data_IF_024183089307
#
_entry.id   IF_024183089307
#
_cell.length_a   1.000
_cell.length_b   1.000
_cell.length_c   1.000
_cell.angle_alpha   90.00
_cell.angle_beta   90.00
_cell.angle_gamma   90.00
#
_symmetry.space_group_name_H-M   'P 1'
#
loop_
_entity.id
_entity.type
_entity.pdbx_description
1 polymer ?
#
# COMPACT_ATOMS: atom_id res chain seq x y z
N UNK A 1 -10.91 -58.60 22.35
CA UNK A 1 -10.61 -57.94 21.16
C UNK A 1 -10.52 -56.37 21.40
N UNK A 2 -9.54 -55.94 20.95
CA UNK A 2 -8.90 -54.42 21.57
C UNK A 2 -9.07 -53.73 20.17
N UNK A 3 -10.04 -52.20 20.45
CA UNK A 3 -10.05 -51.28 19.12
C UNK A 3 -8.83 -50.74 19.31
N UNK A 4 -7.96 -50.66 18.32
CA UNK A 4 -7.24 -49.20 18.55
C UNK A 4 -7.51 -48.19 17.99
N UNK A 5 -8.03 -47.06 18.61
CA UNK A 5 -7.69 -45.90 17.84
C UNK A 5 -6.83 -45.10 17.62
N UNK A 6 -6.72 -44.96 16.14
CA UNK A 6 -5.93 -43.81 15.67
C UNK A 6 -6.52 -42.50 15.80
N UNK A 7 -5.58 -42.16 16.43
CA UNK A 7 -5.89 -39.95 16.68
C UNK A 7 -4.92 -39.49 15.21
N UNK A 8 -6.04 -39.19 14.73
CA UNK A 8 -5.32 -38.46 13.09
C UNK A 8 -4.73 -37.15 13.82
N UNK A 9 -3.60 -36.83 14.36
CA UNK A 9 -3.32 -35.40 14.46
C UNK A 9 -3.09 -34.79 12.98
N UNK A 10 -4.07 -33.43 13.13
CA UNK A 10 -4.24 -32.36 12.15
C UNK A 10 -3.24 -31.75 12.26
N UNK A 11 -2.51 -31.57 11.60
CA UNK A 11 -1.19 -30.94 11.30
C UNK A 11 -1.78 -29.66 10.76
N UNK A 12 -2.07 -28.06 11.43
CA UNK A 12 -2.01 -27.06 11.14
C UNK A 12 -0.83 -26.63 9.95
N UNK A 13 -1.33 -26.73 9.07
CA UNK A 13 -0.01 -25.83 8.12
C UNK A 13 -0.08 -24.51 8.51
N UNK A 14 0.97 -23.91 8.99
CA UNK A 14 1.01 -22.40 9.46
C UNK A 14 0.54 -21.71 7.81
N UNK A 15 0.26 -20.50 7.61
CA UNK A 15 0.04 -20.56 6.89
C UNK A 15 1.39 -19.12 6.42
N UNK A 16 2.73 -19.06 6.00
CA UNK A 16 3.83 -18.56 5.77
C UNK A 16 3.26 -16.92 5.47
N UNK A 17 3.78 -16.35 6.09
CA UNK A 17 3.80 -14.48 6.13
C UNK A 17 4.14 -14.22 4.57
N UNK A 18 3.48 -13.23 4.49
CA UNK A 18 4.01 -12.74 2.68
C UNK A 18 5.33 -11.99 3.02
N UNK A 19 6.09 -12.11 1.77
CA UNK A 19 7.85 -11.86 1.57
C UNK A 19 8.07 -10.49 2.21
N UNK A 20 7.00 -9.29 1.88
CA UNK A 20 7.16 -7.92 2.49
C UNK A 20 6.30 -7.54 3.94
N UNK A 21 5.71 -8.80 4.40
CA UNK A 21 5.96 -8.42 5.60
C UNK A 21 6.86 -8.88 6.58
N UNK A 22 7.82 -10.44 5.65
CA UNK A 22 8.99 -10.11 6.40
C UNK A 22 9.77 -9.26 6.46
N UNK A 23 10.09 -8.91 5.27
CA UNK A 23 10.95 -8.01 4.89
C UNK A 23 10.68 -6.49 5.67
N UNK A 24 9.83 -6.01 5.89
CA UNK A 24 8.77 -4.87 6.82
C UNK A 24 9.33 -5.12 8.16
N UNK A 25 8.93 -6.71 8.40
CA UNK A 25 9.33 -6.73 9.67
C UNK A 25 10.97 -6.37 10.10
N UNK A 26 11.28 -6.86 9.10
CA UNK A 26 13.09 -7.19 9.39
C UNK A 26 13.63 -5.38 9.02
N UNK A 27 12.77 -4.95 8.19
CA UNK A 27 13.46 -3.45 8.24
C UNK A 27 13.10 -2.49 9.69
N UNK A 28 12.21 -3.03 10.55
CA UNK A 28 11.88 -2.16 11.77
C UNK A 28 10.78 -1.62 11.47
N UNK A 29 9.63 -2.19 10.74
CA UNK A 29 8.91 -1.50 10.12
C UNK A 29 8.09 -0.58 9.48
N UNK A 30 9.26 -0.29 8.98
CA UNK A 30 8.98 1.06 7.47
C UNK A 30 10.30 0.66 6.32
N UNK A 31 9.00 0.65 5.24
CA UNK A 31 10.11 0.69 4.19
C UNK A 31 9.43 1.53 3.09
N UNK A 32 10.50 2.31 2.43
CA UNK A 32 10.48 3.47 1.67
C UNK A 32 10.51 3.11 0.05
N UNK A 33 9.63 3.42 -0.74
CA UNK A 33 9.63 2.69 -2.16
C UNK A 33 9.53 4.22 -2.64
N UNK A 34 10.59 4.25 -3.75
CA UNK A 34 10.70 5.12 -5.22
C UNK A 34 10.53 4.99 -6.69
N UNK A 35 10.20 6.22 -7.05
CA UNK A 35 10.60 6.35 -8.84
C UNK A 35 10.17 7.26 -9.12
N UNK A 36 11.61 7.91 -9.88
CA UNK A 36 11.38 8.79 -10.71
C UNK A 36 11.42 8.12 -11.98
N UNK A 37 10.84 9.01 -12.95
CA UNK A 37 10.73 8.81 -14.52
C UNK A 37 11.31 10.32 -15.43
N UNK A 38 12.47 9.97 -16.03
CA UNK A 38 13.23 11.04 -16.77
C UNK A 38 12.38 10.94 -18.32
N UNK A 39 12.56 12.83 -18.78
CA UNK A 39 12.68 12.90 -20.23
C UNK A 39 12.28 11.98 -21.15
N UNK A 40 13.40 10.89 -21.04
CA UNK A 40 14.05 9.52 -22.02
C UNK A 40 12.84 8.63 -22.02
N UNK A 41 12.61 8.29 -20.55
CA UNK A 41 11.68 7.65 -20.04
C UNK A 41 10.27 8.22 -20.91
N UNK A 42 9.65 9.17 -20.20
CA UNK A 42 8.62 9.71 -20.57
C UNK A 42 8.41 9.46 -22.19
N UNK A 43 9.36 10.09 -22.97
CA UNK A 43 9.36 10.18 -24.53
C UNK A 43 9.26 8.87 -25.11
N UNK A 44 9.37 7.85 -24.41
CA UNK A 44 8.70 6.41 -24.54
C UNK A 44 7.80 5.62 -24.38
N UNK A 45 6.90 6.71 -23.20
CA UNK A 45 6.18 6.12 -22.45
C UNK A 45 5.14 7.26 -22.42
N UNK A 46 4.17 7.24 -23.76
CA UNK A 46 2.98 8.62 -24.58
C UNK A 46 2.13 8.14 -23.71
N UNK A 47 1.77 9.15 -22.61
CA UNK A 47 0.71 9.10 -21.92
C UNK A 47 0.80 9.04 -20.73
N UNK A 48 2.10 8.34 -20.14
CA UNK A 48 2.38 8.70 -18.98
C UNK A 48 2.67 10.15 -18.73
N UNK A 49 2.22 10.59 -17.24
CA UNK A 49 2.33 11.82 -17.04
C UNK A 49 2.67 12.25 -15.63
N UNK A 50 2.55 10.97 -14.67
CA UNK A 50 3.50 10.77 -13.28
C UNK A 50 5.37 10.71 -13.77
N UNK A 51 5.94 11.08 -12.83
CA UNK A 51 7.08 12.09 -13.11
C UNK A 51 7.93 11.17 -11.96
N UNK A 52 7.36 11.46 -10.84
CA UNK A 52 7.92 10.80 -9.18
C UNK A 52 7.01 10.18 -8.93
N UNK A 53 7.19 8.90 -8.25
CA UNK A 53 6.01 8.18 -7.27
C UNK A 53 7.14 8.09 -5.86
N UNK A 54 6.50 8.33 -4.57
CA UNK A 54 6.93 7.26 -3.47
C UNK A 54 5.96 6.91 -2.58
N UNK A 55 6.17 5.85 -1.92
CA UNK A 55 5.22 5.01 -1.41
C UNK A 55 6.10 4.58 -0.25
N UNK A 56 5.10 4.94 1.09
CA UNK A 56 6.21 4.91 2.55
C UNK A 56 4.98 3.85 2.74
N UNK A 57 5.59 2.40 3.40
CA UNK A 57 5.04 1.21 3.84
C UNK A 57 5.65 1.32 5.73
N UNK A 58 4.08 1.52 6.29
CA UNK A 58 5.06 1.33 7.67
C UNK A 58 3.87 0.22 8.58
N UNK A 59 4.15 -0.42 9.89
CA UNK A 59 3.01 -1.24 10.20
C UNK A 59 2.77 -0.13 11.54
N UNK A 60 1.31 -0.30 11.44
CA UNK A 60 0.45 0.37 12.54
C UNK A 60 0.93 -0.90 14.04
N UNK A 61 1.27 0.38 15.32
CA UNK A 61 1.90 -0.08 16.02
C UNK A 61 0.62 -1.34 16.83
N UNK A 62 -0.64 -0.52 16.88
CA UNK A 62 -1.70 -0.97 17.44
C UNK A 62 -2.48 -2.42 17.12
N UNK A 63 -2.49 -2.14 15.77
CA UNK A 63 -3.61 -3.18 14.72
C UNK A 63 -2.46 -4.47 14.05
N UNK A 64 -0.99 -3.87 13.81
CA UNK A 64 -0.03 -4.63 13.17
C UNK A 64 0.00 -4.78 11.70
N UNK A 65 -1.47 -3.84 10.96
CA UNK A 65 -1.77 -3.86 9.69
C UNK A 65 -0.52 -3.20 8.83
N UNK A 66 -0.35 -2.79 7.91
CA UNK A 66 0.59 -2.22 6.68
C UNK A 66 -0.48 -0.92 6.44
N UNK A 67 0.05 0.15 6.79
CA UNK A 67 -0.37 1.83 6.59
C UNK A 67 0.86 1.67 4.93
N UNK A 68 -0.31 2.46 4.24
CA UNK A 68 0.35 3.11 3.54
C UNK A 68 0.37 4.86 3.46
N UNK A 69 1.47 5.42 2.99
CA UNK A 69 1.60 7.05 2.58
C UNK A 69 2.16 7.02 1.12
N UNK A 70 1.69 8.06 0.47
CA UNK A 70 1.94 7.98 -0.98
C UNK A 70 2.29 8.72 -1.49
N UNK A 71 3.29 9.94 -2.38
CA UNK A 71 3.43 11.07 -3.44
C UNK A 71 2.98 10.20 -4.84
N UNK A 72 2.57 11.05 -5.44
CA UNK A 72 2.35 11.14 -6.77
C UNK A 72 2.36 11.79 -7.63
N UNK A 73 3.49 12.84 -8.21
CA UNK A 73 3.71 13.85 -8.85
C UNK A 73 3.88 14.01 -10.13
N UNK A 74 3.42 14.56 -11.15
CA UNK A 74 3.45 14.89 -12.33
C UNK A 74 4.13 16.45 -12.79
N UNK A 75 3.01 16.66 -13.96
CA UNK A 75 3.39 17.76 -14.13
C UNK A 75 2.36 19.13 -13.54
N UNK A 76 1.76 18.64 -12.69
CA UNK A 76 1.00 19.84 -11.79
C UNK A 76 1.45 19.47 -10.13
N UNK A 77 0.65 19.93 -9.31
CA UNK A 77 0.89 20.02 -8.01
C UNK A 77 0.99 18.17 -7.56
N UNK A 78 1.77 17.76 -6.54
CA UNK A 78 1.65 16.23 -6.09
C UNK A 78 0.60 16.05 -5.40
N UNK A 79 -0.05 14.71 -5.94
CA UNK A 79 -0.93 13.98 -5.27
C UNK A 79 -0.70 13.53 -3.80
N UNK A 80 -1.04 14.21 -2.41
CA UNK A 80 -0.11 13.22 -1.37
C UNK A 80 -1.73 11.70 -0.57
N UNK A 81 -1.15 11.49 -0.54
CA UNK A 81 -2.39 10.35 0.28
C UNK A 81 -2.32 9.48 1.71
N UNK A 82 -3.06 8.68 1.98
CA UNK A 82 -2.61 7.71 2.62
C UNK A 82 -3.64 6.77 3.15
N UNK A 83 -3.35 5.75 3.38
CA UNK A 83 -5.12 4.53 4.02
C UNK A 83 -3.85 3.21 4.62
N UNK A 84 -4.90 2.17 4.96
CA UNK A 84 -4.49 1.43 5.32
C UNK A 84 -4.51 0.13 4.14
N UNK A 85 -3.63 -0.77 5.08
CA UNK A 85 -4.01 -2.15 3.98
C UNK A 85 -4.10 -3.46 4.60
N UNK A 86 -4.29 -4.59 4.14
CA UNK A 86 -4.16 -5.71 4.17
C UNK A 86 -3.68 -6.94 3.72
N UNK A 87 -2.77 -7.41 4.43
CA UNK A 87 -1.95 -8.26 3.72
C UNK A 87 -2.57 -10.12 3.07
N UNK A 88 -1.61 -9.88 2.32
CA UNK A 88 -2.66 -10.77 1.10
C UNK A 88 -1.87 -12.35 1.13
N UNK A 89 -1.39 -12.90 2.70
CA UNK A 89 -1.11 -14.35 2.85
C UNK A 89 -1.90 -15.12 3.54
N UNK A 90 -3.05 -15.16 2.97
CA UNK A 90 -4.24 -16.17 3.54
C UNK A 90 -4.80 -15.69 5.13
N UNK A 91 -4.50 -14.28 5.87
CA UNK A 91 -4.86 -14.78 6.98
C UNK A 91 -5.93 -13.06 7.00
N UNK A 92 -6.59 -12.82 5.21
CA UNK A 92 -7.59 -11.70 5.42
C UNK A 92 -9.00 -12.29 5.40
N UNK A 93 -9.05 -13.19 6.17
CA UNK A 93 -10.16 -13.60 6.48
C UNK A 93 -10.36 -12.86 8.69
N UNK A 94 -9.81 -12.25 8.97
CA UNK A 94 -9.64 -12.08 10.45
C UNK A 94 -10.13 -10.61 10.03
N UNK A 95 -10.75 -10.01 9.94
CA UNK A 95 -11.20 -8.60 9.97
C UNK A 95 -12.16 -8.09 9.19
N UNK A 96 -13.36 -9.15 7.96
CA UNK A 96 -14.28 -8.92 7.38
C UNK A 96 -14.14 -7.42 6.53
N UNK A 97 -12.99 -7.39 6.00
CA UNK A 97 -12.35 -6.74 4.72
C UNK A 97 -12.00 -7.27 3.52
N UNK A 98 -12.96 -8.61 3.32
CA UNK A 98 -12.87 -9.60 1.84
C UNK A 98 -12.75 -8.20 0.72
N UNK A 99 -13.63 -6.64 1.40
CA UNK A 99 -13.96 -6.04 -0.56
C UNK A 99 -12.79 -5.41 -0.67
N UNK A 100 -11.91 -5.09 0.03
CA UNK A 100 -10.47 -3.97 -0.61
C UNK A 100 -9.70 -4.52 -1.87
N UNK A 101 -10.31 -5.64 -2.45
CA UNK A 101 -10.17 -6.64 -3.58
C UNK A 101 -10.38 -6.89 -4.55
N UNK A 102 -10.83 -6.55 -5.85
CA UNK A 102 -11.19 -6.77 -6.84
C UNK A 102 -11.21 -8.21 -6.77
N UNK A 103 -12.19 -9.23 -6.85
CA UNK A 103 -12.05 -10.74 -7.54
C UNK A 103 -11.07 -11.16 -8.29
N UNK A 104 -10.43 -10.02 -9.39
CA UNK A 104 -9.97 -10.51 -10.52
C UNK A 104 -8.51 -10.22 -9.81
N UNK A 105 -8.30 -9.95 -8.92
CA UNK A 105 -6.99 -9.49 -8.95
C UNK A 105 -6.66 -9.90 -7.21
N UNK A 106 -5.52 -11.04 -7.07
CA UNK A 106 -4.85 -11.57 -5.59
C UNK A 106 -3.58 -11.36 -5.81
N UNK A 107 -3.27 -10.06 -5.81
CA UNK A 107 -1.46 -10.30 -5.15
C UNK A 107 -1.45 -11.76 -4.19
N UNK A 108 -0.46 -12.66 -5.10
CA UNK A 108 -0.10 -13.47 -3.62
C UNK A 108 1.46 -13.27 -2.61
N UNK A 109 1.85 -12.16 -3.00
CA UNK A 109 3.08 -11.67 -2.43
C UNK A 109 2.97 -10.25 -1.82
N UNK A 110 2.34 -9.46 -1.85
CA UNK A 110 1.89 -8.28 -1.47
C UNK A 110 0.85 -7.92 -0.58
N UNK A 111 0.12 -6.71 -0.62
CA UNK A 111 -1.01 -6.09 0.03
C UNK A 111 -2.40 -5.37 -0.68
N UNK A 112 -3.28 -5.72 -0.15
CA UNK A 112 -4.28 -4.85 -0.64
C UNK A 112 -4.72 -3.34 0.11
N UNK A 113 -4.34 -2.07 -0.34
CA UNK A 113 -4.68 -0.88 0.09
C UNK A 113 -5.64 -0.35 -0.07
N UNK A 114 -6.39 -0.02 0.89
CA UNK A 114 -7.48 1.25 0.93
C UNK A 114 -7.08 2.78 0.94
N UNK A 115 -7.39 3.88 0.45
CA UNK A 115 -7.28 5.28 0.64
C UNK A 115 -7.83 5.89 1.31
N UNK A 116 -7.88 6.85 2.49
CA UNK A 116 -8.50 7.20 3.25
C UNK A 116 -9.20 8.56 2.46
N UNK A 117 -10.44 9.56 2.40
CA UNK A 117 -11.18 10.19 2.26
C UNK A 117 -10.88 11.58 3.31
N UNK A 118 -10.64 11.15 4.24
CA UNK A 118 -10.61 12.12 5.28
C UNK A 118 -9.46 12.40 6.24
N UNK A 119 -9.24 12.92 7.34
CA UNK A 119 -8.09 13.08 8.04
C UNK A 119 -8.22 12.03 9.46
N UNK A 120 -9.13 12.03 9.57
CA UNK A 120 -10.11 10.77 10.60
C UNK A 120 -9.94 9.57 10.80
N UNK A 121 -9.75 9.33 9.15
CA UNK A 121 -9.59 8.10 8.90
C UNK A 121 -10.61 7.11 8.64
N UNK A 122 -11.97 7.54 9.46
CA UNK A 122 -13.49 7.01 9.10
C UNK A 122 -14.40 7.35 8.13
N UNK A 123 -14.04 7.84 7.32
CA UNK A 123 -14.49 7.78 5.64
C UNK A 123 -13.75 6.42 5.17
N UNK A 124 -14.10 5.52 5.04
CA UNK A 124 -13.30 4.20 4.89
C UNK A 124 -13.85 4.02 3.00
N UNK A 125 -15.00 4.88 2.66
CA UNK A 125 -16.08 5.12 1.28
C UNK A 125 -15.37 5.90 0.31
N UNK A 126 -14.50 5.12 -0.64
CA UNK A 126 -14.39 5.28 -1.74
C UNK A 126 -12.60 5.83 -1.99
N UNK A 127 -11.73 5.72 -1.18
CA UNK A 127 -10.44 6.95 -1.85
C UNK A 127 -10.12 5.78 -2.82
N UNK A 128 -10.31 4.89 -3.06
CA UNK A 128 -9.48 3.86 -4.17
C UNK A 128 -8.96 2.90 -3.40
N UNK A 129 -9.36 1.50 -4.09
CA UNK A 129 -8.87 0.01 -3.46
C UNK A 129 -8.10 -0.14 -4.65
N UNK A 130 -6.34 -0.46 -4.36
CA UNK A 130 -5.60 -1.35 -5.40
C UNK A 130 -4.92 -1.67 -5.05
N UNK A 131 -3.96 -2.69 -5.77
CA UNK A 131 -2.85 -3.79 -5.03
C UNK A 131 -1.80 -3.35 -5.65
N UNK A 132 -0.52 -3.76 -4.09
CA UNK A 132 0.81 -3.52 -4.27
C UNK A 132 1.09 -4.85 -4.17
N UNK A 133 1.54 -5.02 -5.69
CA UNK A 133 2.41 -6.85 -5.05
C UNK A 133 3.88 -6.20 -5.07
N UNK A 134 4.47 -6.72 -4.50
CA UNK A 134 6.24 -7.41 -4.08
C UNK A 134 6.59 -7.95 -5.32
N UNK A 135 7.72 -7.54 -5.76
CA UNK A 135 7.94 -8.20 -7.03
C UNK A 135 9.91 -8.08 -7.05
N UNK A 136 10.43 -8.16 -8.27
CA UNK A 136 12.20 -8.47 -7.95
C UNK A 136 12.65 -8.94 -7.06
N UNK A 137 12.27 -10.23 -6.35
CA UNK A 137 13.14 -10.46 -5.07
C UNK A 137 12.93 -10.08 -3.90
N UNK A 138 12.09 -9.11 -3.99
CA UNK A 138 11.98 -8.12 -2.86
C UNK A 138 12.93 -7.14 -3.07
N UNK A 139 13.00 -6.63 -3.99
CA UNK A 139 13.91 -5.11 -4.40
C UNK A 139 12.61 -3.96 -4.94
N UNK A 140 11.41 -4.52 -5.01
CA UNK A 140 10.58 -3.65 -5.77
C UNK A 140 8.92 -3.67 -5.25
N UNK A 141 8.26 -2.43 -5.62
CA UNK A 141 6.70 -3.03 -5.27
C UNK A 141 6.25 -2.82 -6.80
N UNK A 142 5.41 -3.25 -6.99
CA UNK A 142 4.20 -2.71 -8.31
C UNK A 142 2.68 -2.48 -8.00
N UNK A 143 2.32 -1.11 -8.17
CA UNK A 143 0.99 -1.08 -7.95
C UNK A 143 0.56 -0.62 -8.88
N UNK A 144 -1.00 -0.78 -8.71
CA UNK A 144 -2.48 -1.39 -9.48
C UNK A 144 -3.09 -0.09 -9.32
N UNK A 145 -2.93 1.37 -9.05
CA UNK A 145 -3.82 1.77 -9.28
C UNK A 145 -5.01 2.50 -9.59
N UNK A 146 -6.37 2.85 -9.25
CA UNK A 146 -7.46 2.71 -9.69
C UNK A 146 -7.43 4.23 -10.51
N UNK A 147 -8.62 4.38 -11.04
CA UNK A 147 -8.81 5.25 -12.36
C UNK A 147 -8.71 6.63 -11.20
N UNK A 148 -8.64 6.96 -10.47
CA UNK A 148 -8.88 7.90 -9.40
C UNK A 148 -8.63 7.57 -8.35
N UNK A 149 -7.42 8.67 -7.83
CA UNK A 149 -6.53 8.13 -6.60
C UNK A 149 -7.41 9.51 -5.46
N UNK A 150 -7.81 8.94 -4.73
CA UNK A 150 -7.77 10.22 -3.45
C UNK A 150 -6.72 10.86 -2.75
N UNK A 151 -6.82 11.81 -2.61
CA UNK A 151 -5.62 12.15 -2.04
C UNK A 151 -5.35 14.00 -2.07
N UNK A 152 -4.63 14.78 -1.48
CA UNK A 152 -5.04 15.98 -1.28
C UNK A 152 -3.32 16.68 -2.26
N UNK A 153 -3.70 18.06 -2.62
CA UNK A 153 -3.00 18.56 -3.38
C UNK A 153 -1.98 19.79 -2.45
N UNK A 154 -2.44 19.79 -1.48
CA UNK A 154 -1.38 20.72 -0.35
C UNK A 154 -1.06 20.14 1.04
N UNK A 155 -0.54 20.64 1.70
CA UNK A 155 0.06 20.37 3.03
C UNK A 155 -0.81 20.39 4.02
N UNK A 156 -2.00 21.12 3.89
CA UNK A 156 -3.35 21.17 4.47
C UNK A 156 -3.94 19.67 4.62
N UNK A 157 -4.19 19.14 5.09
CA UNK A 157 -5.13 18.20 5.13
C UNK A 157 -6.08 17.87 5.93
N UNK A 158 -6.46 19.46 6.81
CA UNK A 158 -7.60 19.55 7.22
C UNK A 158 -8.97 19.78 6.26
N UNK A 159 -8.86 19.31 4.74
CA UNK A 159 -10.05 18.93 4.08
C UNK A 159 -10.23 17.86 3.67
N UNK A 160 -11.50 17.16 3.45
CA UNK A 160 -11.19 15.92 2.60
C UNK A 160 -10.73 15.45 1.08
N UNK A 161 -10.13 14.98 1.08
CA UNK A 161 -9.60 14.21 0.37
C UNK A 161 -10.25 14.75 -0.89
N UNK A 162 -9.45 15.45 -2.21
CA UNK A 162 -10.19 15.18 -3.57
C UNK A 162 -10.03 14.36 -4.55
N UNK A 163 -10.72 13.43 -5.45
CA UNK A 163 -10.63 12.53 -6.53
C UNK A 163 -9.79 12.99 -7.38
N UNK A 164 -8.47 12.84 -7.70
CA UNK A 164 -7.94 13.06 -9.01
C UNK A 164 -7.64 11.64 -9.73
N UNK A 165 -7.98 12.10 -10.75
CA UNK A 165 -8.19 11.31 -12.18
C UNK A 165 -6.70 11.17 -12.62
N UNK A 166 -6.75 9.30 -13.23
CA UNK A 166 -4.98 8.98 -13.35
C UNK A 166 -5.51 8.77 -14.79
N UNK A 167 -4.39 8.92 -15.80
CA UNK A 167 -4.25 8.27 -17.40
C UNK A 167 -4.42 6.83 -17.32
N UNK A 168 -4.69 6.39 -18.04
CA UNK A 168 -4.24 4.49 -18.18
C UNK A 168 -2.68 4.32 -17.88
N UNK A 169 -2.01 4.75 -18.56
CA UNK A 169 -0.36 4.92 -18.91
C UNK A 169 -0.49 5.07 -17.20
N UNK A 170 -0.96 5.71 -16.24
CA UNK A 170 -0.32 6.07 -14.89
C UNK A 170 -0.28 5.22 -14.03
N UNK A 171 -1.74 4.07 -14.10
CA UNK A 171 -2.05 3.12 -13.26
C UNK A 171 -1.24 2.10 -12.44
N UNK A 172 -0.10 1.94 -13.77
CA UNK A 172 0.52 0.76 -13.18
C UNK A 172 2.10 1.49 -12.62
N UNK A 173 2.97 1.54 -11.68
CA UNK A 173 3.62 1.78 -11.22
C UNK A 173 4.48 0.94 -10.86
N UNK A 174 5.63 0.80 -10.69
CA UNK A 174 7.01 0.04 -10.48
C UNK A 174 7.80 1.19 -9.55
N UNK A 175 8.06 0.67 -8.31
CA UNK A 175 8.86 1.57 -7.70
C UNK A 175 9.67 0.71 -6.84
N UNK A 176 11.27 0.85 -6.88
CA UNK A 176 12.16 0.36 -6.15
C UNK A 176 12.66 0.38 -5.01
N UNK A 177 13.06 -0.61 -3.78
CA UNK A 177 13.31 -0.39 -2.23
C UNK A 177 14.21 1.18 -2.70
N UNK A 178 14.25 2.11 -1.56
CA UNK A 178 14.80 3.08 -1.51
C UNK A 178 15.18 3.44 -0.04
N UNK A 179 16.17 4.21 0.10
CA UNK A 179 16.72 4.67 1.06
C UNK A 179 15.33 4.96 2.34
N UNK A 180 15.40 5.01 3.39
CA UNK A 180 14.64 6.09 4.38
C UNK A 180 13.94 7.12 3.94
N UNK A 181 14.99 7.89 3.66
CA UNK A 181 15.76 9.57 3.95
C UNK A 181 14.27 10.03 2.68
N UNK A 182 14.23 9.40 1.50
CA UNK A 182 13.52 9.34 0.51
C UNK A 182 12.07 9.87 0.52
N UNK A 183 11.65 8.80 1.58
CA UNK A 183 10.26 8.95 2.20
C UNK A 183 10.06 9.63 3.27
N UNK A 184 11.06 10.92 3.69
CA UNK A 184 11.01 11.50 5.09
C UNK A 184 9.77 12.53 4.79
N UNK A 185 9.24 12.97 3.82
CA UNK A 185 8.49 13.86 3.59
C UNK A 185 6.98 13.25 3.79
N UNK A 186 6.79 12.44 3.43
CA UNK A 186 5.31 11.40 3.94
C UNK A 186 5.22 11.61 5.63
N UNK A 187 6.50 10.98 5.64
CA UNK A 187 6.35 10.91 7.55
C UNK A 187 6.02 11.81 8.10
N UNK A 188 6.37 13.11 7.86
CA UNK A 188 6.03 14.02 8.60
C UNK A 188 4.43 14.92 8.15
N UNK A 189 4.42 14.75 6.82
CA UNK A 189 3.22 15.26 6.58
C UNK A 189 2.09 14.29 7.17
N UNK A 190 1.90 12.94 7.20
CA UNK A 190 0.81 12.45 7.98
C UNK A 190 1.31 11.75 9.51
N UNK A 191 2.02 12.87 10.30
CA UNK A 191 2.55 12.39 11.26
C UNK A 191 1.78 12.49 12.42
N UNK A 192 0.25 13.76 12.46
CA UNK A 192 -0.63 13.40 13.08
C UNK A 192 -1.81 12.28 13.18
N UNK A 193 -1.82 11.43 11.99
CA UNK A 193 -2.83 10.63 11.32
C UNK A 193 -1.58 8.93 12.12
N UNK A 194 -0.62 8.38 12.10
CA UNK A 194 0.61 7.90 12.67
C UNK A 194 0.20 8.00 14.38
N UNK A 195 -0.20 8.88 14.77
CA UNK A 195 -0.81 8.92 16.39
C UNK A 195 -2.07 8.87 16.60
N UNK A 196 -2.84 8.85 16.05
CA UNK A 196 -4.26 7.76 15.13
C UNK A 196 -4.16 6.40 15.49
N UNK A 197 -2.94 5.95 14.77
CA UNK A 197 -2.71 4.58 15.47
C UNK A 197 -2.58 3.97 16.55
N UNK A 198 -2.50 5.34 17.80
CA UNK A 198 -2.23 4.52 18.90
C UNK A 198 -3.35 4.98 20.09
N UNK A 199 -4.68 5.12 19.52
CA UNK A 199 -6.25 5.57 19.80
C UNK A 199 -6.60 3.92 19.64
#
# INVERSE_FOLDING_TARGET
MGTLSFALAAAATATAASPLHTALKAGGGTMCFARSYDDAWLSNHKGQTVREARFLVTTSRTSGRPMLRLKVAGNGAPIYGYGECAWHDGDLNRGGQNDILDATFKPTTGVGCHLYTDVDGYSAEEGGDFPVEWVDGGQAIQAHLPDSLAGWRSLDVSRNAAFHPLGPADRIIRLKLAPAAECDELLRRFAPAAEMDDI
#
